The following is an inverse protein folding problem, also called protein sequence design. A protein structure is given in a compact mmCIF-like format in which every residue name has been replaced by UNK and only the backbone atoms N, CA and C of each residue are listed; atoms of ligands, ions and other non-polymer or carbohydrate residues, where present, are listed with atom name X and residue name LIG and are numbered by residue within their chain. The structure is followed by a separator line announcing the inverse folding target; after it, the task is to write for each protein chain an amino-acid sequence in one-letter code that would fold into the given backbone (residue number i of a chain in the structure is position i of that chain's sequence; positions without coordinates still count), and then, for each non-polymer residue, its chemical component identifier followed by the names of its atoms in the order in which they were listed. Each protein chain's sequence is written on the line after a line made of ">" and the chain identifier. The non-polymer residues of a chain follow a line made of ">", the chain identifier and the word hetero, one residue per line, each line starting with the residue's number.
data_IF_618687087768
#
_entry.id   IF_618687087768
#
_cell.length_a   1.000
_cell.length_b   1.000
_cell.length_c   1.000
_cell.angle_alpha   90.00
_cell.angle_beta   90.00
_cell.angle_gamma   90.00
#
_symmetry.space_group_name_H-M   'P 1'
#
loop_
_entity.id
_entity.type
_entity.pdbx_description
1 polymer ?
#
# COMPACT_ATOMS: atom_id res chain seq x y z
N UNK A 1 28.25 -1.33 -4.24
CA UNK A 1 27.34 -1.99 -5.06
C UNK A 1 27.04 -1.18 -6.05
N UNK A 2 27.88 -1.77 -7.31
CA UNK A 2 27.38 -1.17 -8.52
C UNK A 2 25.70 -2.22 -8.76
N UNK A 3 24.76 -1.68 -8.89
CA UNK A 3 23.44 -2.55 -9.51
C UNK A 3 23.15 -1.34 -10.71
N UNK A 4 23.55 -0.47 -11.89
CA UNK A 4 22.75 -0.32 -12.72
C UNK A 4 21.78 -1.16 -13.50
N UNK A 5 20.23 -1.27 -12.56
CA UNK A 5 19.69 -2.29 -12.94
C UNK A 5 18.22 -1.46 -13.51
N UNK A 6 18.66 0.18 -12.92
CA UNK A 6 17.50 1.07 -13.92
C UNK A 6 17.88 2.44 -15.01
N UNK A 7 17.87 1.97 -16.08
CA UNK A 7 18.18 2.61 -17.02
C UNK A 7 18.67 4.25 -16.50
N UNK A 8 19.07 5.06 -17.03
CA UNK A 8 19.93 5.96 -16.72
C UNK A 8 18.46 6.92 -16.59
N UNK A 9 18.00 7.00 -17.76
CA UNK A 9 16.73 7.95 -18.02
C UNK A 9 15.57 8.13 -17.11
N UNK A 10 15.61 6.92 -16.21
CA UNK A 10 14.41 6.74 -14.94
C UNK A 10 14.92 7.13 -13.65
N UNK A 11 16.63 7.35 -13.71
CA UNK A 11 17.34 7.62 -12.54
C UNK A 11 17.21 8.79 -11.62
N UNK A 12 16.87 9.77 -12.34
CA UNK A 12 16.49 10.96 -11.87
C UNK A 12 14.81 10.88 -11.12
N UNK A 13 14.13 10.64 -11.76
CA UNK A 13 12.79 10.52 -11.77
C UNK A 13 12.42 9.24 -10.73
N UNK A 14 13.04 8.55 -10.29
CA UNK A 14 13.34 7.14 -9.33
C UNK A 14 13.65 7.45 -8.30
N UNK A 15 14.55 8.51 -8.24
CA UNK A 15 15.50 9.34 -6.84
C UNK A 15 14.90 9.64 -6.27
N UNK A 16 13.77 10.61 -7.09
CA UNK A 16 13.13 11.79 -6.54
C UNK A 16 11.76 11.11 -5.81
N UNK A 17 11.11 10.04 -6.34
CA UNK A 17 10.32 9.51 -5.71
C UNK A 17 10.76 8.23 -4.60
N UNK A 18 11.71 7.89 -4.28
CA UNK A 18 12.35 7.14 -3.19
C UNK A 18 12.56 7.74 -2.02
N UNK A 19 13.02 9.88 -2.33
CA UNK A 19 13.19 10.64 -1.18
C UNK A 19 11.45 10.38 -0.17
N UNK A 20 10.57 10.41 -1.23
CA UNK A 20 9.66 10.30 -0.56
C UNK A 20 8.96 9.68 0.45
N UNK A 21 8.72 9.87 1.51
CA UNK A 21 8.19 9.35 2.93
C UNK A 21 6.56 8.17 1.86
N UNK A 22 6.09 7.01 2.33
CA UNK A 22 5.31 6.59 1.84
C UNK A 22 4.81 6.61 2.78
N UNK A 23 3.07 7.53 2.72
CA UNK A 23 2.23 8.14 4.07
C UNK A 23 0.92 7.08 3.10
N UNK A 24 0.95 6.23 4.54
CA UNK A 24 -0.63 5.13 4.61
C UNK A 24 -1.72 6.21 4.58
N UNK A 25 -2.43 6.21 3.47
CA UNK A 25 -4.47 6.84 3.03
C UNK A 25 -4.90 6.67 4.59
N UNK A 26 -5.20 7.58 5.23
CA UNK A 26 -6.41 7.09 6.68
C UNK A 26 -7.16 6.85 6.41
N UNK A 27 -7.87 6.57 5.90
CA UNK A 27 -9.64 6.05 5.75
C UNK A 27 -9.35 4.37 5.70
N UNK A 28 -8.20 3.81 4.56
CA UNK A 28 -8.13 2.48 4.79
C UNK A 28 -7.42 2.36 5.93
N UNK A 29 -6.46 2.53 6.72
CA UNK A 29 -6.18 2.35 7.84
C UNK A 29 -7.28 2.03 9.16
N UNK A 30 -7.70 3.36 8.96
CA UNK A 30 -8.93 3.58 9.92
C UNK A 30 -9.86 2.34 9.79
N UNK A 31 -10.57 2.01 8.41
CA UNK A 31 -11.35 0.61 8.17
C UNK A 31 -10.77 -0.54 8.46
N UNK A 32 -9.06 -0.74 8.39
CA UNK A 32 -8.57 -1.55 9.07
C UNK A 32 -8.78 -2.55 10.54
N UNK A 33 -8.59 -1.18 11.38
CA UNK A 33 -8.81 -0.94 13.00
C UNK A 33 -10.18 -1.04 13.10
N UNK A 34 -11.20 -0.51 11.98
CA UNK A 34 -12.52 -0.85 13.02
C UNK A 34 -12.55 -2.71 13.04
N UNK A 35 -11.91 -3.16 12.26
CA UNK A 35 -11.83 -4.66 12.75
C UNK A 35 -10.82 -5.67 13.90
N UNK A 36 -11.12 -5.90 14.76
CA UNK A 36 -9.78 -5.64 15.77
C UNK A 36 -8.92 -7.14 15.11
N UNK A 37 -9.56 -8.39 14.85
CA UNK A 37 -8.73 -9.45 13.87
C UNK A 37 -7.75 -8.67 12.95
N UNK A 38 -8.70 -8.27 12.18
CA UNK A 38 -7.58 -7.87 10.69
C UNK A 38 -6.95 -6.69 11.25
N UNK A 39 -6.88 -5.95 12.26
CA UNK A 39 -6.13 -4.79 12.87
C UNK A 39 -4.93 -5.60 13.53
N UNK A 40 -4.90 -6.87 14.16
CA UNK A 40 -3.99 -7.72 14.84
C UNK A 40 -3.06 -8.56 13.71
N UNK A 41 -3.64 -8.46 13.07
CA UNK A 41 -2.88 -9.57 11.54
C UNK A 41 -2.11 -8.40 10.86
N UNK A 42 -2.83 -7.29 10.44
CA UNK A 42 -2.10 -6.37 9.62
C UNK A 42 -0.80 -5.90 10.59
N UNK A 43 -1.38 -5.60 12.00
CA UNK A 43 0.12 -5.22 12.24
C UNK A 43 1.23 -6.12 12.55
N UNK A 44 1.31 -7.49 12.41
CA UNK A 44 2.19 -8.26 12.59
C UNK A 44 2.99 -8.36 10.27
N UNK A 45 1.81 -7.89 9.76
CA UNK A 45 2.83 -7.64 8.41
C UNK A 45 4.06 -7.09 8.15
N UNK A 46 5.01 -7.73 7.21
CA UNK A 46 6.35 -6.84 6.87
C UNK A 46 6.06 -5.19 6.39
N UNK A 47 6.81 -4.62 6.43
CA UNK A 47 6.39 -3.41 5.88
C UNK A 47 5.71 -3.09 4.19
N UNK A 48 7.03 -4.29 4.01
CA UNK A 48 6.87 -3.95 2.39
C UNK A 48 5.17 -4.99 2.43
N UNK A 49 4.95 -5.66 2.12
CA UNK A 49 3.24 -6.41 2.34
C UNK A 49 2.23 -4.97 2.52
N UNK A 50 2.35 -4.32 3.86
CA UNK A 50 1.15 -3.51 4.28
C UNK A 50 1.68 -2.63 3.09
N UNK A 51 3.05 -1.90 2.55
CA UNK A 51 2.95 -0.84 0.89
C UNK A 51 1.95 -1.39 0.21
N UNK A 52 2.19 -2.46 -0.49
CA UNK A 52 1.75 -2.85 -1.68
C UNK A 52 0.32 -3.35 -1.96
N UNK A 53 -0.02 -3.55 -0.85
CA UNK A 53 -1.57 -4.43 -0.33
C UNK A 53 -2.27 -2.76 0.01
N UNK A 54 -2.24 -1.63 0.65
CA UNK A 54 -2.82 -0.56 0.80
C UNK A 54 -2.58 0.44 -1.13
N UNK A 55 -1.29 0.13 -1.57
CA UNK A 55 -1.26 0.63 -2.81
C UNK A 55 -2.38 -0.08 -3.75
N UNK A 56 -2.47 -0.91 -3.33
CA UNK A 56 -3.07 -1.95 -4.36
C UNK A 56 -4.94 -1.34 -4.23
N UNK A 57 -5.39 -1.18 -3.14
CA UNK A 57 -6.57 -0.70 -2.72
C UNK A 57 -6.90 0.86 -2.87
N UNK A 58 -5.59 1.14 -2.92
CA UNK A 58 -5.92 3.06 -3.14
C UNK A 58 -5.77 3.17 -4.92
N UNK A 59 -5.13 2.27 -5.43
CA UNK A 59 -5.05 2.42 -6.70
C UNK A 59 -6.43 2.50 -7.38
N UNK A 60 -7.55 1.81 -6.81
CA UNK A 60 -8.99 1.57 -7.26
C UNK A 60 -9.70 2.57 -7.06
N UNK A 61 -9.02 3.80 -6.58
CA UNK A 61 -9.83 5.14 -5.79
C UNK A 61 -10.93 5.31 -6.82
N UNK A 62 -10.44 5.78 -8.51
CA UNK A 62 -11.36 6.12 -9.57
C UNK A 62 -13.08 4.85 -9.90
N UNK A 63 -12.89 3.85 -9.45
CA UNK A 63 -13.76 2.71 -9.15
C UNK A 63 -14.13 2.06 -7.83
N UNK A 64 -15.54 3.24 -7.25
CA UNK A 64 -15.83 3.21 -5.84
C UNK A 64 -16.15 1.55 -5.19
N UNK A 65 -16.87 1.18 -6.72
CA UNK A 65 -17.56 -0.13 -6.21
C UNK A 65 -15.81 -0.99 -5.97
N UNK A 66 -14.98 -1.16 -6.94
CA UNK A 66 -13.77 -1.57 -6.98
C UNK A 66 -13.05 -1.72 -5.69
N UNK A 67 -12.82 -0.02 -5.38
CA UNK A 67 -12.59 0.41 -4.16
C UNK A 67 -12.75 -0.31 -2.86
N UNK A 68 -14.07 -0.48 -2.79
CA UNK A 68 -15.22 -0.94 -1.34
C UNK A 68 -15.03 -2.53 -1.20
N UNK A 69 -14.61 -3.28 -2.83
CA UNK A 69 -14.37 -4.48 -2.72
C UNK A 69 -13.35 -5.33 -2.66
N UNK A 70 -12.11 -4.53 -2.88
CA UNK A 70 -10.78 -4.61 -2.22
C UNK A 70 -10.75 -4.28 -0.70
N UNK A 71 -10.99 -3.25 -0.33
CA UNK A 71 -11.01 -2.94 0.93
C UNK A 71 -11.40 -4.31 2.08
N UNK A 72 -12.75 -4.51 1.32
CA UNK A 72 -13.87 -5.24 2.33
C UNK A 72 -13.00 -6.51 2.34
N UNK A 73 -12.33 -7.08 1.15
CA UNK A 73 -11.77 -8.14 0.89
C UNK A 73 -10.29 -8.35 1.90
N UNK A 74 -9.87 -7.39 1.67
CA UNK A 74 -8.61 -7.60 3.02
C UNK A 74 -8.61 -7.96 4.15
N UNK A 75 -9.92 -6.80 4.70
CA UNK A 75 -10.45 -7.32 6.07
C UNK A 75 -10.67 -8.09 6.33
N UNK A 76 -11.80 -9.16 5.58
CA UNK A 76 -12.59 -10.55 5.59
C UNK A 76 -10.91 -11.22 5.77
N UNK A 77 -9.94 -11.31 4.85
CA UNK A 77 -9.12 -12.34 4.85
C UNK A 77 -7.99 -11.89 5.34
N UNK A 78 -7.68 -10.67 5.73
CA UNK A 78 -6.55 -10.38 7.17
C UNK A 78 -7.66 -10.71 8.50
#
# INVERSE_FOLDING_TARGET
>A
MKQGLLHPSVLPAAREVLRGRFVFPADIIEAVKANPQAWEHYRRFSPAYKRIRVAYIEAARGRPGEFRKRLAHFIEKT
#
